data_IF_136169759931
#
_entry.id   IF_136169759931
#
_cell.length_a   1.000
_cell.length_b   1.000
_cell.length_c   1.000
_cell.angle_alpha   90.00
_cell.angle_beta   90.00
_cell.angle_gamma   90.00
#
_symmetry.space_group_name_H-M   'P 1'
#
loop_
_entity.id
_entity.type
_entity.pdbx_description
1 polymer ?
#
# COMPACT_ATOMS: atom_id res chain seq x y z
N UNK A 1 -19.57 12.26 30.38
CA UNK A 1 -19.97 12.82 28.89
C UNK A 1 -19.38 12.29 27.57
N UNK A 2 -20.22 11.98 26.89
CA UNK A 2 -20.22 10.75 25.88
C UNK A 2 -19.51 11.65 24.91
N UNK A 3 -18.73 11.54 23.75
CA UNK A 3 -17.98 12.35 22.46
C UNK A 3 -19.22 12.37 21.83
N UNK A 4 -19.55 13.28 21.28
CA UNK A 4 -20.50 13.89 19.99
C UNK A 4 -19.87 13.07 19.01
N UNK A 5 -21.10 12.26 18.06
CA UNK A 5 -20.97 11.55 16.85
C UNK A 5 -21.74 12.58 16.00
N UNK A 6 -21.43 12.00 14.50
CA UNK A 6 -22.88 12.70 13.70
C UNK A 6 -23.14 11.02 13.61
N UNK A 7 -24.60 11.36 13.89
CA UNK A 7 -25.30 10.15 13.48
C UNK A 7 -25.64 9.23 12.04
N UNK A 8 -24.81 8.17 12.03
CA UNK A 8 -25.29 7.54 10.39
C UNK A 8 -23.86 7.97 9.50
N UNK A 9 -22.94 8.10 10.28
CA UNK A 9 -21.87 8.25 9.56
C UNK A 9 -20.72 7.22 9.09
N UNK A 10 -20.92 7.12 7.67
CA UNK A 10 -19.96 6.42 6.90
C UNK A 10 -18.31 6.39 6.81
N UNK A 11 -17.92 6.08 7.68
CA UNK A 11 -16.10 6.64 7.19
C UNK A 11 -15.16 6.38 6.10
N UNK A 12 -16.70 5.73 4.86
CA UNK A 12 -16.19 5.70 3.61
C UNK A 12 -15.87 6.67 3.04
N UNK A 13 -17.15 7.33 3.39
CA UNK A 13 -17.35 8.78 2.74
C UNK A 13 -16.72 9.68 3.60
N UNK A 14 -15.94 9.55 3.92
CA UNK A 14 -14.81 10.73 4.94
C UNK A 14 -13.51 10.26 4.26
N UNK A 15 -13.00 9.61 4.10
CA UNK A 15 -11.95 9.38 3.56
C UNK A 15 -11.69 8.67 2.25
N UNK A 16 -12.76 8.91 1.64
CA UNK A 16 -13.24 9.07 -0.15
C UNK A 16 -14.07 9.73 -0.74
N UNK A 17 -13.88 9.97 -1.95
CA UNK A 17 -14.63 10.53 -2.82
C UNK A 17 -15.11 9.35 -4.41
N UNK A 18 -16.47 10.01 -4.71
CA UNK A 18 -16.82 9.34 -6.18
C UNK A 18 -15.68 9.32 -7.56
N UNK A 19 -14.74 10.45 -7.47
CA UNK A 19 -13.64 10.56 -8.40
C UNK A 19 -12.18 9.56 -7.46
N UNK A 20 -12.12 9.42 -6.49
CA UNK A 20 -11.23 8.40 -6.47
C UNK A 20 -11.83 6.75 -6.45
N UNK A 21 -13.03 6.33 -5.74
CA UNK A 21 -13.71 5.26 -6.74
C UNK A 21 -13.71 4.86 -7.96
N UNK A 22 -14.51 6.06 -8.52
CA UNK A 22 -13.93 6.04 -10.32
C UNK A 22 -12.72 5.64 -10.82
N UNK A 23 -11.57 6.67 -10.16
CA UNK A 23 -10.17 6.45 -9.96
C UNK A 23 -9.83 4.88 -10.61
N UNK A 24 -10.16 4.06 -9.48
CA UNK A 24 -9.60 2.96 -8.39
C UNK A 24 -10.26 2.00 -9.51
N UNK A 25 -11.69 2.12 -9.86
CA UNK A 25 -12.46 1.48 -10.93
C UNK A 25 -11.92 1.18 -12.28
N UNK A 26 -11.17 2.33 -12.82
CA UNK A 26 -10.30 2.80 -14.20
C UNK A 26 -9.25 1.86 -13.87
N UNK A 27 -8.25 1.60 -13.05
CA UNK A 27 -7.56 0.70 -12.81
C UNK A 27 -7.67 -0.71 -12.28
N UNK A 28 -9.24 -1.07 -12.65
CA UNK A 28 -9.11 -2.23 -12.26
C UNK A 28 -9.48 -2.58 -10.89
N UNK A 29 -9.56 -2.17 -10.29
CA UNK A 29 -10.22 -2.25 -8.48
C UNK A 29 -11.32 -2.86 -9.00
N UNK A 30 -12.83 -3.58 -8.00
CA UNK A 30 -13.59 -4.31 -8.29
C UNK A 30 -14.59 -3.01 -7.44
N UNK A 31 -15.46 -2.75 -8.59
CA UNK A 31 -16.35 -1.98 -7.81
C UNK A 31 -17.47 -2.25 -6.66
N UNK A 32 -17.14 -3.39 -6.07
CA UNK A 32 -17.90 -3.92 -4.52
C UNK A 32 -17.18 -3.06 -3.35
N UNK A 33 -18.32 -3.01 -2.46
CA UNK A 33 -17.77 -2.26 -1.66
C UNK A 33 -17.08 -2.52 -0.39
N UNK A 34 -16.42 -3.33 -0.42
CA UNK A 34 -15.47 -4.37 0.68
C UNK A 34 -13.55 -4.08 -0.12
N UNK A 35 -13.85 -4.22 -1.74
CA UNK A 35 -12.79 -3.50 -2.58
C UNK A 35 -12.55 -2.44 -2.33
N UNK A 36 -13.61 -1.07 -2.57
CA UNK A 36 -13.01 -0.04 -1.82
C UNK A 36 -13.00 0.25 -0.69
N UNK A 37 -13.37 -0.40 0.53
CA UNK A 37 -12.84 0.01 1.71
C UNK A 37 -11.65 -0.57 1.57
N UNK A 38 -11.21 -1.40 1.11
CA UNK A 38 -9.98 -2.07 1.43
C UNK A 38 -8.88 -1.20 0.78
N UNK A 39 -9.15 -0.44 -0.55
CA UNK A 39 -8.68 0.20 -1.54
C UNK A 39 -8.29 1.99 -0.65
N UNK A 40 -9.31 1.70 0.29
CA UNK A 40 -9.21 3.26 0.87
C UNK A 40 -8.24 3.01 2.53
N UNK A 41 -8.14 1.91 3.04
CA UNK A 41 -7.14 1.44 3.97
C UNK A 41 -5.96 1.47 3.66
N UNK A 42 -5.58 1.16 2.03
CA UNK A 42 -4.43 1.20 1.12
C UNK A 42 -3.74 2.47 1.26
N UNK A 43 -5.03 3.31 0.73
CA UNK A 43 -4.67 4.41 0.50
C UNK A 43 -4.61 5.74 1.42
N UNK A 44 -5.19 5.33 2.93
CA UNK A 44 -4.98 6.44 4.04
C UNK A 44 -3.76 5.60 4.81
N UNK A 45 -3.38 4.52 4.83
CA UNK A 45 -2.21 4.32 6.00
C UNK A 45 -0.97 4.46 6.14
N UNK A 46 -0.42 4.84 7.18
CA UNK A 46 0.77 5.55 7.45
C UNK A 46 1.56 4.01 8.08
N UNK A 47 1.11 2.82 7.81
CA UNK A 47 2.07 1.76 8.24
C UNK A 47 2.00 0.65 6.72
N UNK A 48 3.10 0.16 6.41
CA UNK A 48 3.12 -0.25 5.77
C UNK A 48 2.61 -1.38 5.10
N UNK A 49 0.84 -1.17 4.20
CA UNK A 49 0.65 -2.76 4.29
C UNK A 49 0.75 -4.17 3.58
N UNK A 50 0.09 -4.51 4.74
CA UNK A 50 0.10 -6.57 3.94
C UNK A 50 -1.01 -6.85 3.35
N UNK A 51 -1.05 -7.43 1.96
CA UNK A 51 -2.36 -7.50 1.24
C UNK A 51 -2.34 -8.77 1.24
N UNK A 52 -3.68 -9.97 1.19
CA UNK A 52 -3.70 -11.06 1.24
C UNK A 52 -4.75 -11.40 0.26
N UNK A 53 -4.00 -11.63 -0.87
CA UNK A 53 -4.89 -11.45 -2.35
C UNK A 53 -4.60 -13.13 -2.91
N UNK A 54 -6.01 -13.37 -2.61
CA UNK A 54 -5.76 -15.03 -3.31
C UNK A 54 -6.36 -14.91 -4.61
N UNK A 55 -6.85 -13.24 -5.37
CA UNK A 55 -6.85 -13.59 -6.68
C UNK A 55 -6.35 -12.69 -7.18
N UNK A 56 -5.25 -12.55 -6.87
CA UNK A 56 -4.43 -11.41 -7.23
C UNK A 56 -5.02 -10.26 -8.11
N UNK A 57 -6.04 -9.67 -7.19
CA UNK A 57 -7.06 -8.61 -8.52
C UNK A 57 -6.06 -7.38 -7.42
N UNK A 58 -6.26 -7.26 -6.18
CA UNK A 58 -5.29 -5.85 -5.26
C UNK A 58 -3.84 -5.89 -6.18
N UNK A 59 -3.31 -6.62 -6.48
CA UNK A 59 -1.69 -6.78 -7.02
C UNK A 59 -1.76 -6.28 -8.36
N UNK A 60 -2.66 -6.23 -9.22
CA UNK A 60 -3.35 -5.83 -10.89
C UNK A 60 -3.51 -4.39 -10.15
N UNK A 61 -4.59 -4.20 -9.84
CA UNK A 61 -4.45 -2.71 -9.60
C UNK A 61 -3.83 -2.09 -9.23
N UNK A 62 -2.74 -2.58 -7.74
CA UNK A 62 -1.67 -1.74 -7.52
C UNK A 62 -0.55 -1.48 -8.58
N UNK A 63 -0.37 -2.33 -9.53
CA UNK A 63 0.49 -2.23 -10.48
C UNK A 63 0.00 -1.52 -11.43
N UNK A 64 -1.77 -1.23 -12.03
CA UNK A 64 -2.11 0.06 -12.98
C UNK A 64 -1.76 1.04 -11.88
N UNK A 65 -2.28 1.48 -10.50
CA UNK A 65 -2.15 2.57 -10.12
C UNK A 65 -0.61 3.14 -10.49
N UNK A 66 0.28 2.65 -10.20
CA UNK A 66 1.19 3.19 -10.28
C UNK A 66 2.12 2.77 -11.16
N UNK A 67 1.38 2.20 -11.95
CA UNK A 67 2.46 2.25 -13.95
C UNK A 67 4.09 1.80 -13.48
N UNK A 68 4.82 2.48 -14.43
CA UNK A 68 6.17 2.38 -14.24
C UNK A 68 7.07 2.76 -13.23
N UNK A 69 6.53 3.80 -12.27
CA UNK A 69 7.13 4.12 -11.08
C UNK A 69 7.39 2.75 -10.45
N UNK A 70 6.04 1.75 -10.29
CA UNK A 70 6.24 0.96 -9.02
C UNK A 70 7.49 -0.42 -9.51
N UNK A 71 7.80 0.09 -8.27
CA UNK A 71 9.02 -1.16 -8.47
C UNK A 71 8.69 -2.69 -7.71
N UNK A 72 8.26 -3.30 -8.63
CA UNK A 72 7.63 -5.06 -8.02
C UNK A 72 9.18 -5.89 -7.81
N UNK A 73 9.39 -6.43 -6.42
CA UNK A 73 10.29 -7.41 -6.30
C UNK A 73 9.60 -8.32 -5.52
N UNK A 74 10.51 -9.16 -5.58
CA UNK A 74 10.93 -11.10 -4.47
C UNK A 74 11.98 -11.19 -3.78
N UNK A 75 11.41 -11.24 -2.33
CA UNK A 75 12.37 -11.50 -1.47
C UNK A 75 12.95 -12.56 -1.71
N UNK A 76 15.16 -12.53 -1.29
CA UNK A 76 15.65 -13.67 -1.70
C UNK A 76 16.31 -13.70 -3.53
N UNK A 77 15.96 -12.67 -4.52
CA UNK A 77 16.80 -12.55 -5.75
C UNK A 77 17.83 -11.92 -5.83
N UNK A 78 18.49 -12.00 -6.81
CA UNK A 78 19.55 -11.47 -6.96
C UNK A 78 19.35 -9.89 -6.93
N UNK A 79 20.31 -9.26 -5.81
CA UNK A 79 20.11 -7.87 -6.08
C UNK A 79 18.72 -7.16 -5.53
N UNK A 80 17.78 -7.83 -4.47
CA UNK A 80 17.05 -7.49 -4.39
C UNK A 80 17.03 -6.16 -3.18
N UNK A 81 17.87 -5.81 -2.37
CA UNK A 81 18.41 -5.04 -1.32
C UNK A 81 18.75 -3.65 -1.95
N UNK A 82 19.56 -4.11 -2.97
CA UNK A 82 19.90 -2.95 -3.91
C UNK A 82 18.88 -1.75 -4.53
N UNK A 83 17.89 -2.99 -4.98
CA UNK A 83 16.37 -1.99 -5.84
C UNK A 83 15.50 -1.95 -4.74
N UNK A 84 16.09 -1.74 -3.06
CA UNK A 84 14.96 -1.50 -2.47
C UNK A 84 15.85 -0.28 -2.29
N UNK A 85 16.93 -0.67 -1.65
CA UNK A 85 17.91 0.78 -1.19
C UNK A 85 17.55 1.87 -2.49
N UNK A 86 17.79 2.05 -3.56
CA UNK A 86 16.98 2.53 -4.83
C UNK A 86 15.95 3.46 -4.84
N UNK A 87 14.82 2.35 -4.65
CA UNK A 87 13.53 2.44 -4.89
C UNK A 87 13.42 3.58 -3.55
N UNK A 88 14.05 3.92 -2.21
CA UNK A 88 13.58 4.79 -1.31
C UNK A 88 14.49 5.88 -1.37
N UNK A 89 15.75 5.98 -2.27
CA UNK A 89 16.37 6.90 -2.54
C UNK A 89 15.81 7.79 -3.92
N UNK A 90 14.93 7.37 -4.34
CA UNK A 90 14.35 7.84 -5.48
C UNK A 90 13.06 8.08 -5.35
N UNK A 91 12.31 8.03 -3.98
CA UNK A 91 10.93 7.99 -4.02
C UNK A 91 10.24 7.31 -4.95
N UNK A 92 10.96 5.90 -5.44
CA UNK A 92 9.68 5.11 -5.80
C UNK A 92 8.48 4.52 -5.19
N UNK A 93 7.35 3.75 -5.33
CA UNK A 93 6.49 3.22 -4.61
C UNK A 93 7.33 1.47 -5.07
N UNK A 94 7.21 0.86 -3.56
CA UNK A 94 7.60 -0.65 -3.95
C UNK A 94 6.74 -1.78 -3.88
N UNK A 95 6.70 -2.73 -4.65
CA UNK A 95 5.58 -3.66 -4.58
C UNK A 95 6.80 -5.17 -3.60
N UNK A 96 6.52 -5.59 -2.85
CA UNK A 96 6.96 -6.99 -2.34
C UNK A 96 6.00 -7.84 -2.72
N UNK A 97 6.19 -8.82 -3.85
CA UNK A 97 5.73 -10.00 -4.13
C UNK A 97 6.15 -11.42 -2.94
N UNK A 98 4.92 -12.10 -3.10
CA UNK A 98 5.01 -13.45 -2.77
C UNK A 98 5.92 -13.16 -1.02
N UNK A 99 5.64 -12.24 -0.33
CA UNK A 99 6.22 -12.72 1.03
C UNK A 99 5.41 -13.86 1.67
N UNK A 100 6.72 -14.45 2.22
CA UNK A 100 6.58 -15.84 3.32
C UNK A 100 6.25 -15.28 4.38
N UNK A 101 6.02 -16.71 5.67
CA UNK A 101 5.10 -16.27 6.61
C UNK A 101 6.44 -15.31 7.84
N UNK A 102 7.83 -15.46 7.14
CA UNK A 102 9.06 -15.04 7.58
C UNK A 102 9.49 -14.04 7.00
N UNK A 103 10.14 -12.58 7.57
CA UNK A 103 10.59 -11.64 6.35
C UNK A 103 12.38 -11.47 7.11
N UNK A 104 13.55 -11.20 6.00
CA UNK A 104 14.78 -11.18 6.46
C UNK A 104 14.86 -9.68 7.53
N UNK A 105 15.35 -10.18 8.49
CA UNK A 105 15.93 -9.59 9.63
C UNK A 105 16.21 -8.10 9.60
N UNK A 106 16.80 -8.03 8.22
CA UNK A 106 17.41 -7.15 7.44
C UNK A 106 16.43 -5.91 7.00
N UNK A 107 15.40 -6.35 7.05
CA UNK A 107 14.47 -5.39 6.35
C UNK A 107 13.68 -4.94 7.82
N UNK A 108 13.60 -5.10 8.87
CA UNK A 108 13.12 -4.73 10.23
C UNK A 108 13.18 -3.21 10.24
N UNK A 109 14.32 -2.31 10.41
CA UNK A 109 13.98 -0.87 10.34
C UNK A 109 13.66 -0.58 9.12
N UNK A 110 13.45 -0.92 7.72
CA UNK A 110 12.42 -0.77 7.17
C UNK A 110 11.04 -0.54 7.28
N UNK A 111 10.92 -1.26 7.72
CA UNK A 111 9.26 -2.30 8.19
C UNK A 111 8.88 -1.33 9.29
N UNK A 112 9.78 -1.15 10.35
CA UNK A 112 9.28 -0.35 11.30
C UNK A 112 9.87 1.45 11.08
N UNK A 113 9.67 1.84 10.01
CA UNK A 113 10.14 3.07 9.62
C UNK A 113 11.39 3.72 10.74
N UNK A 114 12.13 3.17 11.27
CA UNK A 114 13.40 3.60 11.73
C UNK A 114 14.10 4.59 11.26
N UNK A 115 13.68 5.65 10.65
CA UNK A 115 14.22 6.66 10.01
C UNK A 115 15.00 7.38 11.14
N UNK A 116 16.11 7.84 10.89
CA UNK A 116 17.22 8.97 11.20
C UNK A 116 17.12 9.84 10.31
N UNK A 117 16.47 11.11 10.99
CA UNK A 117 16.38 12.60 10.15
C UNK A 117 17.90 12.91 10.50
N UNK A 118 18.64 12.94 9.66
CA UNK A 118 19.81 13.70 10.06
C UNK A 118 19.99 14.61 8.72
N UNK A 119 19.84 16.20 9.25
CA UNK A 119 19.74 17.40 8.53
C UNK A 119 21.36 17.67 7.95
N UNK A 120 20.99 18.38 7.07
CA UNK A 120 22.35 19.35 6.47
C UNK A 120 22.21 20.31 7.61
#
# INVERSE_FOLDING_TARGET
VPIPVTPGLDPLSLLTDDADIATWNNQGLPSDRMSTENATILCSTERWPLIVDAQLQGVKWIKNKYGEALKAIRLGQRSYLDIIEQAISDGNPLLIENIGETVEPVLDPLLGRNTIKKGK
#
